data_IF_031134164092
#
_entry.id   IF_031134164092
#
_cell.length_a   1.000
_cell.length_b   1.000
_cell.length_c   1.000
_cell.angle_alpha   90.00
_cell.angle_beta   90.00
_cell.angle_gamma   90.00
#
_symmetry.space_group_name_H-M   'P 1'
#
loop_
_entity.id
_entity.type
_entity.pdbx_description
1 polymer ?
#
# COMPACT_ATOMS: atom_id res chain seq x y z
N UNK A 1 -17.22 -1.54 -13.81
CA UNK A 1 -16.18 -1.13 -13.95
C UNK A 1 -14.81 -0.63 -12.65
N UNK A 2 -13.84 -1.49 -12.75
CA UNK A 2 -13.07 -1.92 -11.47
C UNK A 2 -12.85 0.35 -11.45
N UNK A 3 -12.34 0.52 -10.05
CA UNK A 3 -11.72 1.83 -10.16
C UNK A 3 -10.68 1.75 -10.01
N UNK A 4 -9.50 3.36 -10.37
CA UNK A 4 -8.59 2.98 -9.92
C UNK A 4 -8.41 3.19 -8.58
N UNK A 5 -9.03 3.54 -7.80
CA UNK A 5 -9.04 2.71 -6.45
C UNK A 5 -9.37 1.33 -5.92
N UNK A 6 -9.93 0.84 -6.78
CA UNK A 6 -9.86 -0.42 -6.26
C UNK A 6 -8.49 -1.52 -7.01
N UNK A 7 -8.26 -1.25 -7.92
CA UNK A 7 -6.72 -1.78 -8.16
C UNK A 7 -5.55 -1.03 -7.12
N UNK A 8 -5.20 -0.20 -7.10
CA UNK A 8 -4.49 0.51 -5.64
C UNK A 8 -4.80 -0.34 -4.18
N UNK A 9 -6.23 -0.77 -4.28
CA UNK A 9 -6.50 -1.83 -3.27
C UNK A 9 -5.38 -3.34 -2.85
N UNK A 10 -6.43 -3.88 -4.16
CA UNK A 10 -6.06 -4.65 -5.01
C UNK A 10 -4.47 -4.86 -4.83
N UNK A 11 -3.43 -3.84 -5.06
CA UNK A 11 -2.00 -3.81 -5.16
C UNK A 11 -1.43 -3.89 -3.62
N UNK A 12 -2.19 -3.32 -2.84
CA UNK A 12 -1.70 -2.79 -1.44
C UNK A 12 -1.90 -4.70 -0.74
N UNK A 13 -2.97 -5.07 -1.10
CA UNK A 13 -3.41 -6.34 -0.58
C UNK A 13 -2.81 -7.46 -1.16
N UNK A 14 -1.43 -7.57 -2.53
CA UNK A 14 -0.85 -8.00 -3.18
C UNK A 14 0.41 -7.95 -1.92
N UNK A 15 1.16 -6.79 -1.66
CA UNK A 15 2.36 -6.49 -1.57
C UNK A 15 2.06 -6.95 0.75
N UNK A 16 0.84 -6.30 1.02
CA UNK A 16 0.85 -7.49 2.29
C UNK A 16 0.82 -9.29 2.58
N UNK A 17 0.36 -9.59 1.27
CA UNK A 17 0.39 -11.23 1.21
C UNK A 17 1.95 -11.66 0.76
N UNK A 18 2.46 -10.76 0.14
CA UNK A 18 4.14 -11.20 -0.65
C UNK A 18 4.98 -10.96 1.14
N UNK A 19 4.57 -10.18 1.81
CA UNK A 19 5.02 -9.63 3.21
C UNK A 19 4.42 -10.27 4.31
N UNK A 20 3.64 -11.26 4.68
CA UNK A 20 2.60 -11.56 5.44
C UNK A 20 3.54 -12.19 6.59
N UNK A 21 4.48 -12.52 6.91
CA UNK A 21 5.00 -12.71 7.78
C UNK A 21 5.38 -11.09 9.14
N UNK A 22 5.50 -10.31 8.35
CA UNK A 22 5.51 -9.09 8.74
C UNK A 22 4.33 -8.64 9.47
N UNK A 23 3.50 -8.53 8.48
CA UNK A 23 2.17 -7.66 9.11
C UNK A 23 1.26 -8.89 10.12
N UNK A 24 1.04 -10.26 10.09
CA UNK A 24 1.29 -11.06 10.89
C UNK A 24 1.77 -11.03 12.18
N UNK A 25 3.21 -11.34 11.87
CA UNK A 25 4.01 -11.06 13.41
C UNK A 25 3.90 -9.62 14.23
N UNK A 26 3.17 -8.63 13.61
CA UNK A 26 3.00 -6.93 14.15
C UNK A 26 1.45 -6.56 14.31
N UNK A 27 0.28 -7.79 14.15
CA UNK A 27 -0.63 -7.49 13.76
C UNK A 27 -1.25 -6.29 13.12
N UNK A 28 -0.76 -6.01 11.87
CA UNK A 28 -0.72 -4.68 11.41
C UNK A 28 -1.77 -5.09 9.94
N UNK A 29 -2.60 -4.16 9.14
CA UNK A 29 -3.17 -4.68 8.13
C UNK A 29 -2.70 -3.30 7.56
N UNK A 30 -1.96 -3.63 5.77
CA UNK A 30 -1.59 -2.47 5.18
C UNK A 30 -2.25 -1.15 4.96
N UNK A 31 -3.44 -1.49 4.55
CA UNK A 31 -4.40 -0.68 4.63
C UNK A 31 -4.53 0.85 6.16
N UNK A 32 -3.90 0.48 7.02
CA UNK A 32 -3.49 1.35 8.24
C UNK A 32 -2.38 1.50 7.99
N UNK A 33 -1.29 1.39 7.56
CA UNK A 33 0.10 1.86 7.43
C UNK A 33 0.01 3.00 5.88
N UNK A 34 -1.54 3.32 5.01
CA UNK A 34 -1.28 4.07 4.21
C UNK A 34 -2.56 4.74 3.80
N UNK A 35 -2.55 5.76 3.09
CA UNK A 35 -3.62 6.50 3.19
C UNK A 35 -3.62 6.80 1.32
N UNK A 36 -5.04 6.29 0.77
CA UNK A 36 -5.09 6.32 -0.45
C UNK A 36 -5.83 7.91 -0.69
N UNK A 37 -5.44 8.81 -1.33
CA UNK A 37 -6.33 9.71 -1.90
C UNK A 37 -6.47 10.07 -3.43
N UNK A 38 -7.39 10.76 -3.77
CA UNK A 38 -7.66 11.13 -5.12
C UNK A 38 -8.85 10.15 -5.96
N UNK A 39 -9.80 10.10 -6.12
CA UNK A 39 -11.00 9.85 -7.55
C UNK A 39 -10.89 9.04 -8.56
N UNK A 40 -10.02 9.92 -9.43
CA UNK A 40 -9.65 9.62 -11.22
C UNK A 40 -8.26 9.42 -11.09
N UNK A 41 -7.25 10.22 -10.36
CA UNK A 41 -6.39 9.89 -10.12
C UNK A 41 -5.84 9.29 -8.95
N UNK A 42 -5.55 8.51 -8.12
CA UNK A 42 -4.87 7.68 -7.13
C UNK A 42 -3.60 8.04 -6.92
N UNK A 43 -3.36 8.71 -5.47
CA UNK A 43 -2.26 8.32 -4.78
C UNK A 43 -2.37 7.78 -3.89
N UNK A 44 -0.83 7.24 -3.38
CA UNK A 44 -0.67 6.43 -2.43
C UNK A 44 0.06 6.81 -1.46
N UNK A 45 0.21 7.05 0.01
CA UNK A 45 0.83 7.50 0.81
C UNK A 45 1.28 6.90 2.07
N UNK A 46 2.41 6.39 2.35
CA UNK A 46 2.57 5.52 3.61
C UNK A 46 2.59 6.45 4.79
N UNK A 47 1.77 6.45 5.91
CA UNK A 47 1.91 7.01 7.41
C UNK A 47 2.51 6.47 7.72
N UNK A 48 2.55 5.11 8.10
CA UNK A 48 2.97 4.43 9.14
C UNK A 48 5.01 4.12 8.77
N UNK A 49 5.84 4.62 10.05
CA UNK A 49 7.14 4.82 9.68
C UNK A 49 7.94 3.37 10.60
N UNK A 50 6.82 2.52 11.04
CA UNK A 50 7.41 0.81 11.26
C UNK A 50 7.52 0.27 10.15
N UNK A 51 6.95 0.59 8.52
CA UNK A 51 7.35 -0.17 7.93
C UNK A 51 8.68 -0.30 6.97
N UNK A 52 9.19 -1.60 7.17
CA UNK A 52 10.15 -1.68 6.40
C UNK A 52 10.50 -0.89 4.97
N UNK A 53 11.79 -0.28 4.96
CA UNK A 53 11.88 0.59 3.74
C UNK A 53 11.68 -0.27 2.50
N UNK A 54 11.78 -2.12 2.59
CA UNK A 54 11.80 -2.63 1.17
C UNK A 54 10.10 -2.62 1.20
N UNK A 55 9.33 -2.28 1.93
CA UNK A 55 8.07 -2.23 1.92
C UNK A 55 7.59 -1.15 1.37
N UNK A 56 8.16 -0.45 1.79
CA UNK A 56 7.96 1.78 1.69
C UNK A 56 8.22 1.48 0.17
N UNK A 57 9.62 1.15 -0.51
CA UNK A 57 9.98 1.31 -1.39
C UNK A 57 8.95 0.76 -2.34
N UNK A 58 8.34 -0.85 -2.17
CA UNK A 58 7.95 -1.86 -3.30
C UNK A 58 6.36 -0.66 -3.69
N UNK A 59 5.84 0.02 -2.32
CA UNK A 59 4.15 1.11 -2.95
C UNK A 59 4.95 2.69 -2.83
N UNK A 60 5.94 2.77 -3.02
CA UNK A 60 6.15 4.44 -3.79
C UNK A 60 6.36 3.74 -4.91
N UNK A 61 6.99 2.80 -5.35
CA UNK A 61 7.42 2.59 -6.82
C UNK A 61 5.88 2.18 -7.76
N UNK A 62 4.94 1.99 -7.40
CA UNK A 62 3.91 0.94 -8.15
C UNK A 62 3.03 2.71 -8.35
N UNK A 63 3.02 3.76 -7.23
CA UNK A 63 2.02 5.02 -6.88
C UNK A 63 2.72 6.00 -7.15
N UNK A 64 3.86 6.00 -7.25
CA UNK A 64 4.63 7.78 -7.67
C UNK A 64 4.91 7.59 -9.08
N UNK A 65 4.35 8.36 -9.52
CA UNK A 65 4.31 8.32 -11.29
C UNK A 65 4.68 10.74 -10.88
N UNK A 66 5.86 10.81 -11.37
CA UNK A 66 6.00 12.17 -11.42
C UNK A 66 5.15 13.10 -12.37
#
# INVERSE_FOLDING_TARGET
MATERSFAIMYLRAVEKKNSDFFIANNLSIMDCVHIRGTALVSVHVINNTLPDSIVYEIETMFWKD
#
